data_IF_400714812164
#
_entry.id   IF_400714812164
#
_cell.length_a   1.000
_cell.length_b   1.000
_cell.length_c   1.000
_cell.angle_alpha   90.00
_cell.angle_beta   90.00
_cell.angle_gamma   90.00
#
_symmetry.space_group_name_H-M   'P 1'
#
loop_
_entity.id
_entity.type
_entity.pdbx_description
1 polymer ?
#
# COMPACT_ATOMS: atom_id res chain seq x y z
N UNK A 1 17.86 -39.80 -38.66
CA UNK A 1 16.74 -40.55 -39.34
C UNK A 1 16.36 -41.27 -37.82
N UNK A 2 15.00 -41.43 -37.10
CA UNK A 2 13.75 -40.67 -37.92
C UNK A 2 12.80 -40.67 -36.68
N UNK A 3 12.18 -39.71 -36.09
CA UNK A 3 11.05 -39.13 -37.32
C UNK A 3 9.30 -39.76 -36.50
N UNK A 4 8.45 -39.08 -36.75
CA UNK A 4 7.34 -38.69 -36.46
C UNK A 4 6.67 -38.89 -34.73
N UNK A 5 5.79 -38.37 -34.18
CA UNK A 5 4.98 -37.16 -34.47
C UNK A 5 4.24 -37.18 -33.10
N UNK A 6 3.69 -35.61 -32.39
CA UNK A 6 2.67 -35.17 -31.97
C UNK A 6 1.69 -35.66 -31.17
N UNK A 7 1.42 -34.88 -29.84
CA UNK A 7 0.26 -34.37 -29.19
C UNK A 7 0.22 -33.61 -27.76
N UNK A 8 0.53 -32.73 -27.62
CA UNK A 8 -0.37 -30.89 -26.98
C UNK A 8 -1.58 -31.56 -26.44
N UNK A 9 -1.45 -30.06 -25.55
CA UNK A 9 -2.35 -30.08 -24.76
C UNK A 9 -2.50 -30.89 -23.40
N UNK A 10 -2.45 -29.78 -22.04
CA UNK A 10 -3.22 -29.63 -21.45
C UNK A 10 -2.40 -28.85 -20.10
N UNK A 11 -2.98 -27.59 -20.34
CA UNK A 11 -2.88 -26.44 -18.62
C UNK A 11 -4.17 -26.27 -17.91
N UNK A 12 -4.22 -26.45 -16.78
CA UNK A 12 -5.53 -25.85 -15.98
C UNK A 12 -5.86 -24.33 -16.09
N UNK A 13 -7.05 -24.11 -16.51
CA UNK A 13 -7.61 -22.88 -16.72
C UNK A 13 -7.91 -22.56 -15.09
N UNK A 14 -7.89 -20.73 -15.43
CA UNK A 14 -8.62 -19.89 -14.18
C UNK A 14 -10.00 -19.86 -14.38
N UNK A 15 -10.57 -19.93 -13.30
CA UNK A 15 -12.13 -19.60 -13.30
C UNK A 15 -12.68 -18.23 -13.72
N UNK A 16 -13.30 -18.21 -14.69
CA UNK A 16 -14.32 -16.79 -14.92
C UNK A 16 -15.71 -17.31 -14.72
N UNK A 17 -16.19 -16.55 -13.71
CA UNK A 17 -17.81 -16.84 -13.58
C UNK A 17 -18.54 -15.85 -14.91
N UNK A 18 -19.36 -16.21 -15.48
CA UNK A 18 -19.93 -15.44 -16.73
C UNK A 18 -21.03 -15.13 -16.18
N UNK A 19 -21.77 -14.15 -17.35
CA UNK A 19 -22.57 -14.10 -17.86
C UNK A 19 -22.93 -13.00 -18.86
N UNK A 20 -23.49 -14.16 -20.10
CA UNK A 20 -23.88 -13.76 -21.54
C UNK A 20 -25.11 -13.01 -21.37
N UNK A 21 -25.57 -12.54 -23.20
CA UNK A 21 -26.61 -11.52 -23.09
C UNK A 21 -28.08 -11.78 -23.32
N UNK A 22 -28.87 -10.81 -23.61
CA UNK A 22 -30.62 -11.08 -24.63
C UNK A 22 -31.00 -9.33 -24.27
N UNK A 23 -31.18 -9.47 -25.91
CA UNK A 23 -31.47 -8.31 -26.52
C UNK A 23 -32.76 -7.31 -25.63
N UNK A 24 -33.21 -6.36 -25.83
CA UNK A 24 -34.64 -5.73 -26.26
C UNK A 24 -35.01 -4.33 -25.71
N UNK A 25 -35.49 -3.43 -26.52
CA UNK A 25 -36.03 -2.42 -26.32
C UNK A 25 -36.76 -2.26 -26.30
N UNK A 26 -37.50 -1.38 -25.42
CA UNK A 26 -39.21 -0.95 -24.94
C UNK A 26 -38.83 0.48 -24.31
N UNK A 27 -39.56 1.39 -25.01
CA UNK A 27 -39.91 2.87 -24.04
C UNK A 27 -41.29 2.70 -23.30
N UNK A 28 -41.35 3.31 -22.37
CA UNK A 28 -42.54 3.27 -21.73
C UNK A 28 -42.47 5.13 -20.78
N UNK A 29 -43.33 5.77 -21.84
CA UNK A 29 -43.89 7.27 -21.03
C UNK A 29 -44.09 7.54 -20.00
N UNK A 30 -44.13 8.01 -18.84
CA UNK A 30 -45.06 8.30 -17.61
C UNK A 30 -45.36 9.81 -17.59
N UNK A 31 -46.24 10.43 -17.82
CA UNK A 31 -46.47 11.15 -17.61
C UNK A 31 -47.23 11.99 -15.88
N UNK A 32 -46.91 13.24 -15.87
CA UNK A 32 -47.59 13.81 -14.35
C UNK A 32 -47.88 15.44 -14.87
N UNK A 33 -49.04 15.04 -15.45
CA UNK A 33 -49.95 16.64 -15.59
C UNK A 33 -50.13 17.32 -14.72
N UNK A 34 -50.23 18.81 -13.74
CA UNK A 34 -50.59 19.61 -13.33
C UNK A 34 -51.11 20.60 -14.23
N UNK A 35 -52.48 20.91 -14.32
CA UNK A 35 -52.84 22.05 -15.20
C UNK A 35 -53.26 23.06 -13.89
N UNK A 36 -53.14 24.03 -14.14
CA UNK A 36 -54.24 25.37 -14.12
C UNK A 36 -53.46 26.50 -14.42
N UNK A 37 -54.81 26.63 -15.67
CA UNK A 37 -55.53 27.78 -15.52
C UNK A 37 -55.28 29.51 -15.77
N UNK A 38 -55.87 29.57 -17.03
CA UNK A 38 -55.92 31.37 -17.47
C UNK A 38 -56.55 32.27 -17.36
N UNK A 39 -56.00 33.50 -17.40
CA UNK A 39 -56.38 34.68 -17.17
C UNK A 39 -55.95 35.44 -18.30
N UNK A 40 -57.24 35.56 -19.33
CA UNK A 40 -56.83 36.92 -20.46
C UNK A 40 -57.35 38.42 -19.52
N UNK A 41 -56.81 39.21 -19.92
CA UNK A 41 -57.16 40.56 -20.02
C UNK A 41 -56.70 41.70 -21.11
N UNK A 42 -56.79 41.84 -22.40
CA UNK A 42 -56.46 43.21 -23.30
C UNK A 42 -56.94 44.32 -22.93
N UNK A 43 -56.35 45.19 -23.23
CA UNK A 43 -56.65 46.34 -23.60
C UNK A 43 -56.13 47.42 -24.55
N UNK A 44 -56.71 47.90 -25.59
CA UNK A 44 -56.25 49.04 -26.60
C UNK A 44 -55.91 50.22 -25.86
N UNK A 45 -54.87 51.05 -26.27
CA UNK A 45 -54.69 52.32 -26.33
C UNK A 45 -53.63 53.09 -28.01
N UNK A 46 -54.70 53.57 -28.02
CA UNK A 46 -53.96 55.20 -29.64
C UNK A 46 -52.39 55.50 -29.44
N UNK A 47 -52.13 55.89 -30.49
CA UNK A 47 -51.11 56.69 -30.97
C UNK A 47 -51.39 58.33 -30.12
N UNK A 48 -50.24 59.03 -29.74
CA UNK A 48 -49.93 60.35 -29.44
C UNK A 48 -48.24 60.75 -29.68
N UNK A 49 -48.01 61.68 -30.65
CA UNK A 49 -46.79 62.29 -30.91
C UNK A 49 -46.57 62.65 -29.38
N UNK A 50 -45.65 63.04 -29.37
CA UNK A 50 -44.56 64.31 -29.23
C UNK A 50 -43.08 64.49 -28.23
N UNK A 51 -42.23 64.54 -28.46
CA UNK A 51 -40.90 64.62 -27.95
C UNK A 51 -40.39 65.20 -26.61
N UNK A 52 -39.52 65.36 -25.94
CA UNK A 52 -39.23 66.09 -24.96
C UNK A 52 -37.45 66.37 -24.46
N UNK A 53 -36.12 67.16 -25.28
CA UNK A 53 -35.31 67.25 -25.14
C UNK A 53 -34.93 67.46 -23.46
N UNK A 54 -34.22 66.44 -23.19
CA UNK A 54 -33.67 67.33 -21.64
C UNK A 54 -31.92 66.92 -21.39
N UNK A 55 -31.05 67.49 -21.08
CA UNK A 55 -29.82 67.56 -20.47
C UNK A 55 -29.35 66.91 -18.94
N UNK A 56 -28.76 65.71 -19.34
CA UNK A 56 -27.23 66.06 -17.98
C UNK A 56 -26.62 65.12 -17.58
N UNK A 57 -25.24 65.27 -17.36
CA UNK A 57 -24.55 64.42 -16.09
C UNK A 57 -24.47 63.43 -16.06
N UNK A 58 -22.67 63.17 -16.67
CA UNK A 58 -21.61 61.81 -15.87
C UNK A 58 -22.35 61.24 -14.46
N UNK A 59 -23.36 60.47 -14.56
CA UNK A 59 -23.14 59.57 -13.34
C UNK A 59 -23.73 57.63 -13.51
N UNK A 60 -23.07 57.17 -13.36
CA UNK A 60 -23.50 55.36 -13.91
C UNK A 60 -24.50 55.42 -13.15
N UNK A 61 -25.35 55.06 -13.59
CA UNK A 61 -26.60 54.56 -13.68
C UNK A 61 -27.24 53.24 -13.66
N UNK A 62 -26.89 52.27 -12.71
CA UNK A 62 -27.12 50.80 -13.06
C UNK A 62 -28.83 50.57 -13.27
N UNK A 63 -28.58 50.68 -14.26
CA UNK A 63 -30.74 50.17 -14.56
C UNK A 63 -30.85 48.87 -14.61
N UNK A 64 -31.89 48.69 -13.26
CA UNK A 64 -32.71 47.11 -13.41
C UNK A 64 -33.31 47.19 -13.34
N UNK A 65 -33.63 46.10 -14.48
CA UNK A 65 -34.69 45.53 -15.50
C UNK A 65 -34.72 43.99 -15.26
N UNK A 66 -35.42 43.48 -14.74
CA UNK A 66 -35.49 42.00 -14.62
C UNK A 66 -34.37 41.33 -13.94
N UNK A 67 -34.25 41.13 -12.88
CA UNK A 67 -32.91 40.23 -11.78
C UNK A 67 -31.47 40.52 -12.23
N UNK A 68 -31.32 41.32 -13.03
CA UNK A 68 -29.27 41.02 -13.37
C UNK A 68 -29.38 42.66 -12.98
N UNK A 69 -28.25 42.75 -12.22
CA UNK A 69 -27.37 43.71 -12.70
C UNK A 69 -26.48 43.87 -13.50
N UNK A 70 -26.50 43.76 -14.63
CA UNK A 70 -25.61 44.86 -16.09
C UNK A 70 -24.31 45.76 -15.45
N UNK A 71 -23.20 45.88 -15.76
CA UNK A 71 -23.02 47.27 -15.69
C UNK A 71 -23.57 48.61 -17.05
N UNK A 72 -23.40 49.38 -16.18
CA UNK A 72 -24.34 49.91 -17.35
C UNK A 72 -23.14 50.35 -19.05
N UNK A 73 -21.94 50.05 -18.55
CA UNK A 73 -21.61 50.28 -19.92
C UNK A 73 -21.22 48.71 -21.09
N UNK A 74 -21.80 47.88 -20.04
CA UNK A 74 -22.02 46.77 -20.88
C UNK A 74 -23.10 46.47 -21.41
N UNK A 75 -24.55 47.26 -21.09
CA UNK A 75 -25.48 47.34 -21.60
C UNK A 75 -25.64 48.61 -22.71
N UNK A 76 -24.68 49.58 -22.38
CA UNK A 76 -24.52 50.06 -23.42
C UNK A 76 -23.94 49.36 -25.02
N UNK A 77 -22.69 49.03 -24.78
CA UNK A 77 -22.23 48.06 -25.72
C UNK A 77 -23.10 46.89 -26.26
N UNK A 78 -24.13 46.37 -25.65
CA UNK A 78 -25.02 45.92 -26.11
C UNK A 78 -25.86 46.46 -27.32
N UNK A 79 -26.50 47.43 -26.60
CA UNK A 79 -27.70 48.00 -27.36
C UNK A 79 -27.19 48.62 -28.94
N UNK A 80 -25.36 49.06 -28.62
CA UNK A 80 -24.79 50.20 -29.64
C UNK A 80 -24.77 48.72 -30.91
N UNK A 81 -24.63 48.13 -30.59
CA UNK A 81 -24.35 46.30 -31.34
C UNK A 81 -25.41 45.98 -32.22
N UNK A 82 -26.42 46.07 -31.30
CA UNK A 82 -28.09 45.52 -31.43
C UNK A 82 -27.88 46.37 -32.80
N UNK A 83 -27.85 47.47 -32.42
CA UNK A 83 -28.71 48.84 -33.37
C UNK A 83 -28.28 49.13 -34.64
N UNK A 84 -26.91 48.11 -34.97
CA UNK A 84 -26.23 48.12 -36.27
C UNK A 84 -26.83 46.80 -37.18
N UNK A 85 -28.01 46.18 -36.33
CA UNK A 85 -28.36 44.78 -36.83
C UNK A 85 -27.63 43.92 -36.80
N UNK A 86 -27.65 42.90 -36.18
CA UNK A 86 -26.95 41.39 -36.11
C UNK A 86 -26.29 40.81 -37.01
N UNK A 87 -26.85 40.98 -38.40
CA UNK A 87 -26.25 40.34 -39.51
C UNK A 87 -25.61 41.14 -40.35
N UNK A 88 -25.36 42.31 -39.93
CA UNK A 88 -24.51 43.04 -40.72
C UNK A 88 -23.51 43.32 -40.18
N UNK A 89 -23.25 42.17 -38.51
CA UNK A 89 -21.75 42.18 -37.95
C UNK A 89 -21.05 41.11 -38.17
N UNK A 90 -19.56 41.23 -38.09
CA UNK A 90 -18.38 40.80 -38.67
C UNK A 90 -18.90 39.24 -37.61
N UNK A 91 -18.18 38.17 -37.65
CA UNK A 91 -18.20 36.99 -36.64
C UNK A 91 -17.49 37.35 -35.59
N UNK A 92 -16.54 38.11 -35.69
CA UNK A 92 -16.20 38.36 -34.36
C UNK A 92 -16.82 38.96 -32.95
N UNK A 93 -17.41 39.92 -34.10
CA UNK A 93 -18.16 41.42 -33.22
C UNK A 93 -19.85 40.25 -32.56
N UNK A 94 -20.30 39.06 -33.63
CA UNK A 94 -21.36 38.48 -32.74
C UNK A 94 -20.97 37.81 -31.59
N UNK A 95 -19.42 36.94 -31.95
CA UNK A 95 -18.79 36.57 -30.63
C UNK A 95 -18.94 37.22 -29.56
N UNK A 96 -18.38 38.37 -29.33
CA UNK A 96 -18.31 39.50 -28.29
C UNK A 96 -19.71 40.05 -28.64
N UNK A 97 -20.86 40.12 -28.76
CA UNK A 97 -21.96 40.23 -28.54
C UNK A 97 -22.96 39.28 -27.76
N UNK A 98 -22.50 37.89 -28.47
CA UNK A 98 -23.03 36.87 -27.09
C UNK A 98 -21.97 36.37 -26.00
N UNK A 99 -21.13 37.00 -25.89
CA UNK A 99 -20.52 36.65 -24.71
C UNK A 99 -20.76 38.00 -23.48
N UNK A 100 -21.15 39.19 -24.43
CA UNK A 100 -21.82 39.90 -23.42
C UNK A 100 -22.98 39.90 -22.92
N UNK A 101 -23.90 39.44 -23.98
CA UNK A 101 -25.40 39.03 -23.27
C UNK A 101 -25.53 38.00 -22.35
N UNK A 102 -24.39 36.81 -22.76
CA UNK A 102 -24.28 35.73 -21.37
C UNK A 102 -23.19 35.39 -20.68
N UNK A 103 -22.64 37.04 -19.96
CA UNK A 103 -21.74 36.99 -19.03
C UNK A 103 -21.75 35.69 -17.75
N UNK A 104 -22.82 35.08 -17.54
CA UNK A 104 -23.06 34.32 -16.55
C UNK A 104 -22.29 32.91 -16.95
N UNK A 105 -22.73 32.47 -18.70
CA UNK A 105 -22.29 31.56 -19.51
C UNK A 105 -20.98 31.20 -18.86
N UNK A 106 -19.86 32.57 -19.14
CA UNK A 106 -18.84 32.23 -19.09
C UNK A 106 -18.41 32.27 -17.64
N UNK A 107 -18.82 32.60 -16.71
CA UNK A 107 -18.35 32.07 -15.09
C UNK A 107 -19.06 30.69 -15.02
N UNK A 108 -20.41 29.93 -15.70
CA UNK A 108 -20.86 29.01 -15.24
C UNK A 108 -20.54 27.72 -15.76
N UNK A 109 -19.69 28.18 -16.66
CA UNK A 109 -19.57 26.73 -18.14
C UNK A 109 -18.29 27.13 -18.67
N UNK A 110 -17.37 27.95 -18.55
CA UNK A 110 -16.01 27.92 -19.29
C UNK A 110 -14.96 28.22 -18.45
N UNK A 111 -15.54 29.14 -17.09
CA UNK A 111 -14.63 29.44 -15.60
C UNK A 111 -14.27 27.90 -15.15
N UNK A 112 -14.97 26.88 -14.91
CA UNK A 112 -15.03 25.70 -14.51
C UNK A 112 -14.11 24.87 -14.90
N UNK A 113 -14.03 24.82 -16.57
CA UNK A 113 -13.67 23.48 -17.78
C UNK A 113 -12.42 24.49 -17.43
N UNK A 114 -11.85 25.47 -17.51
CA UNK A 114 -10.71 26.36 -17.50
C UNK A 114 -10.19 26.04 -16.24
N UNK A 115 -10.64 25.96 -14.50
CA UNK A 115 -10.10 26.24 -13.56
C UNK A 115 -9.66 24.21 -13.43
N UNK A 116 -10.56 23.35 -14.54
CA UNK A 116 -10.31 21.94 -13.99
C UNK A 116 -9.24 22.09 -15.22
N UNK A 117 -8.68 22.51 -16.14
CA UNK A 117 -7.62 22.60 -16.87
C UNK A 117 -6.24 22.99 -16.06
N UNK A 118 -6.48 23.88 -15.31
CA UNK A 118 -5.30 24.87 -14.76
C UNK A 118 -5.16 24.16 -13.78
N UNK A 119 -6.04 23.54 -12.56
CA UNK A 119 -5.65 22.71 -11.89
C UNK A 119 -5.05 21.03 -12.47
N UNK A 120 -5.29 20.82 -13.18
CA UNK A 120 -5.20 19.00 -13.45
C UNK A 120 -3.83 18.91 -14.87
N UNK A 121 -4.14 20.08 -15.23
CA UNK A 121 -3.18 19.98 -16.84
C UNK A 121 -2.10 21.37 -16.78
N UNK A 122 -2.48 22.30 -15.69
CA UNK A 122 -1.22 23.48 -15.41
C UNK A 122 -0.47 22.74 -14.22
N UNK A 123 0.57 21.93 -14.38
CA UNK A 123 1.04 21.23 -13.28
C UNK A 123 2.52 22.48 -13.54
N UNK A 124 1.92 22.90 -11.80
CA UNK A 124 3.47 24.11 -11.88
C UNK A 124 4.49 23.21 -11.61
N UNK A 125 5.65 23.65 -11.75
CA UNK A 125 7.00 23.15 -12.26
C UNK A 125 7.65 22.57 -11.35
N UNK A 126 7.13 20.78 -11.07
CA UNK A 126 7.22 20.31 -9.83
C UNK A 126 8.57 19.92 -10.17
N UNK A 127 9.62 20.50 -9.56
CA UNK A 127 11.08 20.26 -9.02
C UNK A 127 12.20 20.49 -10.23
N UNK A 128 12.52 21.76 -10.41
CA UNK A 128 13.91 21.72 -11.42
C UNK A 128 14.90 20.88 -11.08
N UNK A 129 15.01 20.04 -10.03
CA UNK A 129 16.52 19.80 -9.71
C UNK A 129 16.42 17.68 -10.32
N UNK A 130 15.56 17.18 -11.11
CA UNK A 130 15.37 15.78 -11.01
C UNK A 130 16.83 15.05 -10.95
N UNK A 131 16.39 14.45 -9.39
CA UNK A 131 17.29 13.87 -9.12
C UNK A 131 18.07 14.54 -8.10
N UNK A 132 18.84 15.70 -7.76
CA UNK A 132 19.23 16.36 -7.37
C UNK A 132 19.33 15.56 -5.85
N UNK A 133 18.16 15.58 -5.40
CA UNK A 133 17.87 14.96 -4.23
C UNK A 133 18.49 13.60 -3.34
N UNK A 134 18.58 12.62 -4.92
CA UNK A 134 19.17 11.55 -4.59
C UNK A 134 20.61 11.57 -4.80
N UNK A 135 21.36 12.35 -5.57
CA UNK A 135 22.67 13.14 -5.78
C UNK A 135 23.22 13.10 -4.33
N UNK A 136 22.58 13.92 -3.84
CA UNK A 136 23.06 14.51 -2.35
C UNK A 136 23.12 13.55 -1.45
N UNK A 137 21.73 12.61 -1.48
CA UNK A 137 22.06 11.36 -0.31
C UNK A 137 23.09 10.29 -0.79
N UNK A 138 23.24 10.17 -2.00
CA UNK A 138 24.22 9.00 -2.83
C UNK A 138 25.71 9.48 -2.46
N UNK A 139 25.99 10.94 -2.58
CA UNK A 139 27.44 11.07 -2.31
C UNK A 139 27.36 10.49 -0.43
N UNK A 140 26.75 11.05 0.09
CA UNK A 140 26.32 11.24 1.71
C UNK A 140 27.40 9.51 2.13
N UNK A 141 26.27 8.79 1.33
CA UNK A 141 26.23 7.32 1.73
C UNK A 141 27.47 6.48 0.96
N UNK A 142 28.40 7.21 0.28
CA UNK A 142 29.53 6.95 -0.13
C UNK A 142 31.24 7.85 1.14
N UNK A 143 30.60 8.27 1.86
CA UNK A 143 31.37 9.07 2.78
C UNK A 143 31.32 8.97 4.19
N UNK A 144 30.14 8.19 4.50
CA UNK A 144 29.71 8.87 5.81
C UNK A 144 28.81 6.82 6.01
N UNK A 145 29.62 6.28 7.00
CA UNK A 145 29.31 4.99 6.81
C UNK A 145 28.12 4.90 7.73
N UNK A 146 27.87 5.58 8.68
CA UNK A 146 26.78 5.74 9.40
C UNK A 146 25.52 6.46 9.33
N UNK A 147 26.32 6.75 8.24
CA UNK A 147 24.70 7.61 7.15
C UNK A 147 24.08 6.09 6.63
N UNK A 148 25.03 5.41 5.85
CA UNK A 148 24.52 3.81 5.36
C UNK A 148 23.61 2.92 6.41
N UNK A 149 24.04 2.64 7.29
CA UNK A 149 23.23 2.27 8.47
C UNK A 149 22.33 3.17 8.94
N UNK A 150 22.23 4.12 9.26
CA UNK A 150 20.60 5.04 9.52
C UNK A 150 19.88 5.23 8.18
N UNK A 151 20.33 5.16 7.24
CA UNK A 151 19.49 5.57 5.41
C UNK A 151 18.53 3.92 4.97
N UNK A 152 19.96 3.00 4.98
CA UNK A 152 19.74 1.98 4.35
C UNK A 152 19.82 0.68 5.40
N UNK A 153 20.29 0.59 6.16
CA UNK A 153 20.07 -0.45 7.74
C UNK A 153 21.14 -1.08 7.23
N UNK A 154 21.90 -1.23 6.32
CA UNK A 154 23.01 -1.90 5.66
C UNK A 154 24.33 -1.10 5.21
N UNK A 155 25.34 -1.80 5.52
CA UNK A 155 26.61 -1.02 4.81
C UNK A 155 26.34 -0.77 3.32
N UNK A 156 27.21 -0.14 2.69
CA UNK A 156 27.63 0.35 1.51
C UNK A 156 27.98 -0.75 0.97
N UNK A 157 28.89 -1.86 1.46
CA UNK A 157 29.12 -2.60 0.09
C UNK A 157 27.78 -3.67 0.21
N UNK A 158 27.44 -4.25 1.18
CA UNK A 158 26.15 -4.90 1.58
C UNK A 158 25.37 -4.39 0.64
N UNK A 159 24.73 -2.66 0.60
CA UNK A 159 23.98 -2.34 -0.61
C UNK A 159 24.09 -2.59 -1.78
N UNK A 160 25.40 -2.39 -2.38
CA UNK A 160 25.60 -2.67 -3.51
C UNK A 160 25.68 -3.99 -3.79
N UNK A 161 26.13 -4.90 -3.02
CA UNK A 161 26.33 -6.27 -3.67
C UNK A 161 24.29 -6.75 -3.75
N UNK A 162 23.62 -5.77 -2.91
CA UNK A 162 21.83 -6.57 -3.19
C UNK A 162 21.65 -5.99 -4.52
N UNK A 163 21.81 -4.20 -4.65
CA UNK A 163 21.97 -4.14 -5.88
C UNK A 163 21.96 -4.80 -7.20
N UNK A 164 23.12 -5.49 -6.59
CA UNK A 164 24.16 -6.55 -8.27
C UNK A 164 23.22 -7.49 -7.76
N UNK A 165 22.64 -8.08 -7.06
CA UNK A 165 21.68 -9.32 -6.88
C UNK A 165 20.54 -9.03 -7.66
N UNK A 166 19.89 -7.96 -7.20
CA UNK A 166 18.39 -7.62 -8.19
C UNK A 166 18.27 -7.42 -9.29
N UNK A 167 19.66 -6.99 -9.65
CA UNK A 167 19.63 -6.17 -11.43
C UNK A 167 19.86 -7.98 -12.33
N UNK A 168 20.69 -8.88 -11.78
CA UNK A 168 21.46 -10.10 -12.21
C UNK A 168 20.30 -11.09 -12.27
N UNK A 169 19.98 -11.47 -11.12
CA UNK A 169 19.10 -12.31 -10.89
C UNK A 169 17.38 -12.28 -10.87
N UNK A 170 16.94 -11.29 -10.54
CA UNK A 170 15.69 -10.70 -10.44
C UNK A 170 15.32 -9.92 -11.27
N UNK A 171 16.20 -9.13 -12.37
CA UNK A 171 15.32 -8.64 -13.42
C UNK A 171 15.14 -7.14 -13.38
N UNK A 172 15.79 -6.58 -12.35
CA UNK A 172 15.08 -5.34 -11.83
C UNK A 172 16.48 -4.13 -12.76
N UNK A 173 15.50 -3.78 -13.48
CA UNK A 173 16.73 -2.38 -14.84
C UNK A 173 16.43 -1.52 -14.62
N UNK A 174 17.53 -0.35 -14.65
CA UNK A 174 17.67 0.86 -14.64
C UNK A 174 16.75 1.79 -15.71
N UNK A 175 16.20 2.79 -15.43
CA UNK A 175 15.74 3.63 -16.52
C UNK A 175 16.95 5.15 -16.72
N UNK A 176 16.21 5.23 -17.98
CA UNK A 176 16.88 6.92 -18.29
C UNK A 176 16.95 8.12 -16.79
N UNK A 177 16.17 7.58 -16.57
CA UNK A 177 15.61 9.17 -15.15
C UNK A 177 16.12 8.89 -14.12
N UNK A 178 16.89 7.24 -13.40
CA UNK A 178 16.75 6.64 -12.61
C UNK A 178 17.67 5.22 -12.24
N UNK A 179 18.60 5.62 -11.34
CA UNK A 179 19.55 4.47 -11.32
C UNK A 179 18.93 3.02 -10.50
N UNK A 180 19.33 1.91 -10.41
CA UNK A 180 19.38 0.92 -9.43
C UNK A 180 19.35 0.95 -8.36
N UNK A 181 20.37 1.48 -7.89
CA UNK A 181 20.88 2.29 -6.35
C UNK A 181 19.75 2.87 -5.66
N UNK A 182 18.80 4.01 -6.57
CA UNK A 182 18.01 5.03 -6.30
C UNK A 182 17.02 4.49 -6.30
N UNK A 183 16.67 3.44 -7.19
CA UNK A 183 15.33 2.59 -7.10
C UNK A 183 15.25 1.62 -5.27
N UNK A 184 16.12 1.02 -4.94
CA UNK A 184 16.75 0.14 -4.09
C UNK A 184 16.30 1.26 -2.66
N UNK A 185 17.64 1.85 -2.90
CA UNK A 185 17.17 2.70 -2.11
C UNK A 185 15.86 3.73 -1.37
N UNK A 186 15.44 3.98 -2.28
CA UNK A 186 13.77 4.65 -2.36
C UNK A 186 12.78 3.23 -1.22
N UNK A 187 12.89 2.01 -1.97
CA UNK A 187 12.54 1.11 -1.37
C UNK A 187 13.01 0.80 0.37
N UNK A 188 13.92 0.99 0.29
CA UNK A 188 14.91 0.72 1.48
C UNK A 188 14.08 1.79 2.80
N UNK A 189 13.90 2.32 2.51
CA UNK A 189 13.92 4.05 2.83
C UNK A 189 12.47 4.10 3.13
N UNK A 190 11.37 3.72 2.12
CA UNK A 190 9.75 3.45 2.96
C UNK A 190 9.28 2.37 3.52
N UNK A 191 10.39 1.44 3.46
CA UNK A 191 10.35 -0.01 4.37
C UNK A 191 10.87 0.35 5.98
N UNK A 192 12.04 0.51 5.90
CA UNK A 192 12.68 0.59 6.78
C UNK A 192 12.26 1.95 7.60
N UNK A 193 12.16 2.92 7.52
CA UNK A 193 11.79 4.14 8.31
C UNK A 193 10.13 4.22 8.31
N UNK A 194 9.33 3.75 8.05
CA UNK A 194 7.53 3.97 7.63
C UNK A 194 7.68 5.06 7.19
N UNK A 195 8.35 5.06 6.07
CA UNK A 195 8.40 7.01 5.83
C UNK A 195 6.86 6.96 4.98
N UNK A 196 6.46 7.76 4.61
CA UNK A 196 5.25 8.25 3.44
C UNK A 196 5.86 8.56 1.96
N UNK A 197 5.31 7.88 1.19
CA UNK A 197 5.97 7.93 -0.48
C UNK A 197 5.95 9.40 -0.45
N UNK A 198 5.39 10.42 -0.23
CA UNK A 198 4.75 11.88 -0.52
C UNK A 198 6.61 12.70 0.11
N UNK A 199 7.35 12.03 1.42
CA UNK A 199 8.14 12.58 1.64
C UNK A 199 9.07 11.67 0.80
N UNK A 200 9.41 10.76 1.09
CA UNK A 200 10.50 9.95 0.13
C UNK A 200 10.57 11.05 -1.42
N UNK A 201 8.93 11.26 -1.79
CA UNK A 201 9.23 11.73 -3.32
C UNK A 201 9.74 12.88 -2.85
N UNK A 202 9.65 14.16 -2.04
CA UNK A 202 10.29 15.15 -1.88
C UNK A 202 12.01 15.09 -1.61
N UNK A 203 12.32 14.25 -0.78
CA UNK A 203 13.72 13.86 -0.14
C UNK A 203 14.11 13.37 -1.56
N UNK A 204 13.84 12.78 -2.39
CA UNK A 204 14.45 12.57 -3.74
C UNK A 204 14.99 13.04 -4.94
N UNK A 205 13.89 13.72 -4.99
CA UNK A 205 13.27 14.64 -6.13
C UNK A 205 12.90 14.45 -7.24
N UNK A 206 12.01 12.90 -6.52
CA UNK A 206 11.23 12.08 -7.48
C UNK A 206 9.49 12.36 -7.52
N UNK A 207 8.34 12.21 -8.77
CA UNK A 207 7.09 12.44 -8.51
C UNK A 207 6.54 11.33 -7.63
N UNK A 208 5.17 11.73 -7.26
CA UNK A 208 4.72 10.78 -6.50
C UNK A 208 5.01 8.98 -7.31
N UNK A 209 4.38 8.89 -8.53
CA UNK A 209 4.15 8.13 -9.68
C UNK A 209 5.45 7.33 -9.78
N UNK A 210 6.05 8.50 -9.89
CA UNK A 210 8.02 7.17 -9.93
C UNK A 210 8.25 6.69 -8.57
N UNK A 211 8.14 6.63 -7.79
CA UNK A 211 8.32 6.64 -6.27
C UNK A 211 7.71 5.45 -6.02
N UNK A 212 6.40 5.14 -6.42
CA UNK A 212 5.19 4.10 -6.52
C UNK A 212 5.22 3.27 -7.28
N UNK A 213 5.98 3.77 -8.60
CA UNK A 213 6.43 2.53 -9.63
C UNK A 213 7.17 1.96 -8.84
N UNK A 214 8.40 2.43 -8.99
CA UNK A 214 9.99 1.93 -8.33
C UNK A 214 9.46 1.12 -7.15
N UNK A 215 8.74 1.23 -6.28
CA UNK A 215 8.56 0.60 -4.92
C UNK A 215 7.69 -1.19 -5.24
N UNK A 216 6.91 -1.14 -6.66
CA UNK A 216 6.43 -2.06 -7.69
C UNK A 216 7.28 -3.10 -8.07
N UNK A 217 8.24 -2.33 -8.87
CA UNK A 217 9.04 -3.00 -9.08
C UNK A 217 10.09 -3.64 -8.59
N UNK A 218 10.51 -2.95 -7.19
CA UNK A 218 11.50 -3.62 -6.01
C UNK A 218 10.64 -4.57 -5.80
N UNK A 219 9.25 -4.48 -5.14
CA UNK A 219 8.61 -5.41 -4.51
C UNK A 219 8.57 -6.76 -5.18
N UNK A 220 8.11 -6.90 -6.25
CA UNK A 220 8.04 -8.15 -7.34
C UNK A 220 9.53 -8.80 -6.85
N UNK A 221 10.70 -7.71 -7.42
CA UNK A 221 11.91 -8.48 -7.18
C UNK A 221 12.24 -9.08 -5.77
N UNK A 222 12.05 -8.39 -4.96
CA UNK A 222 12.25 -8.84 -3.94
C UNK A 222 10.93 -10.21 -3.11
N UNK A 223 9.91 -10.79 -3.49
CA UNK A 223 9.16 -11.36 -3.30
C UNK A 223 10.00 -12.41 -4.09
N UNK A 224 10.66 -12.68 -5.44
CA UNK A 224 11.42 -13.19 -6.31
C UNK A 224 12.12 -13.23 -5.08
N UNK A 225 13.53 -12.84 -4.69
CA UNK A 225 14.63 -13.18 -3.70
C UNK A 225 14.39 -13.49 -2.44
N UNK A 226 12.82 -13.51 -2.01
CA UNK A 226 12.30 -14.17 -0.87
C UNK A 226 12.39 -15.98 -0.61
N UNK A 227 12.15 -16.13 -2.33
CA UNK A 227 11.67 -17.61 -2.57
C UNK A 227 12.96 -18.42 -2.51
N UNK A 228 14.30 -17.65 -2.81
CA UNK A 228 15.49 -17.98 -2.95
C UNK A 228 16.22 -18.06 -1.69
N UNK A 229 15.43 -17.17 -0.57
CA UNK A 229 16.17 -17.13 0.98
C UNK A 229 16.34 -17.70 1.55
N UNK A 230 14.17 -17.79 1.68
CA UNK A 230 13.36 -18.09 2.43
C UNK A 230 13.34 -19.63 2.55
N UNK A 231 14.00 -20.67 2.39
CA UNK A 231 14.62 -22.17 1.52
C UNK A 231 13.59 -22.94 2.72
N UNK A 232 12.27 -23.73 2.65
CA UNK A 232 12.11 -24.62 3.37
C UNK A 232 13.19 -25.73 3.37
N UNK A 233 13.38 -26.10 4.58
CA UNK A 233 14.30 -27.46 4.82
C UNK A 233 13.90 -28.72 4.02
N UNK A 234 14.07 -29.55 3.34
CA UNK A 234 13.97 -30.91 3.39
C UNK A 234 13.60 -32.06 4.69
N UNK A 235 13.11 -32.97 4.41
CA UNK A 235 12.92 -34.02 5.37
C UNK A 235 14.37 -34.22 5.94
N UNK A 236 15.35 -34.68 4.67
CA UNK A 236 16.64 -34.96 5.38
C UNK A 236 17.89 -33.98 5.72
N UNK A 237 17.28 -32.72 5.47
CA UNK A 237 18.33 -31.61 6.25
C UNK A 237 17.62 -31.77 7.64
N UNK A 238 16.38 -31.54 7.71
CA UNK A 238 15.64 -31.58 9.50
C UNK A 238 16.12 -33.06 10.27
N UNK A 239 16.71 -33.79 9.30
CA UNK A 239 17.47 -35.59 10.21
C UNK A 239 19.17 -35.41 10.66
N UNK A 240 19.06 -34.01 10.24
CA UNK A 240 20.36 -33.18 10.63
C UNK A 240 20.81 -33.00 12.00
N UNK A 241 21.60 -32.68 12.86
CA UNK A 241 20.98 -31.71 14.25
C UNK A 241 22.57 -30.38 13.52
N UNK A 242 21.40 -29.67 13.91
CA UNK A 242 22.05 -27.99 13.70
C UNK A 242 23.33 -27.85 14.06
N UNK A 243 24.30 -27.73 13.18
CA UNK A 243 26.00 -27.19 13.50
C UNK A 243 26.04 -26.42 15.21
N UNK A 244 25.10 -25.05 15.17
CA UNK A 244 25.40 -24.53 16.44
C UNK A 244 24.83 -25.08 17.89
N UNK A 245 24.07 -26.30 17.31
CA UNK A 245 23.45 -27.32 18.77
C UNK A 245 24.57 -27.80 18.84
N UNK A 246 25.34 -28.77 17.60
CA UNK A 246 26.59 -29.67 18.30
C UNK A 246 27.95 -28.70 19.05
N UNK A 247 28.02 -27.43 18.80
CA UNK A 247 28.82 -26.81 19.78
C UNK A 247 28.22 -26.14 21.41
N UNK A 248 26.80 -26.44 21.44
CA UNK A 248 26.26 -25.69 22.20
C UNK A 248 26.59 -27.06 23.65
N UNK A 249 27.62 -26.58 24.23
CA UNK A 249 28.11 -27.68 25.87
C UNK A 249 27.06 -27.73 26.93
N UNK A 250 26.25 -26.83 26.77
CA UNK A 250 25.01 -26.50 27.63
C UNK A 250 23.73 -27.39 27.48
N UNK A 251 23.40 -26.86 25.84
CA UNK A 251 22.05 -27.92 25.23
C UNK A 251 22.40 -29.25 24.95
N UNK A 252 23.67 -29.49 24.02
CA UNK A 252 24.13 -31.09 23.59
C UNK A 252 24.34 -31.83 24.29
N UNK A 253 24.23 -32.93 24.64
CA UNK A 253 23.76 -33.38 23.79
C UNK A 253 21.81 -34.09 24.02
N UNK A 254 21.57 -32.75 25.16
CA UNK A 254 20.21 -32.83 25.72
C UNK A 254 19.04 -32.66 24.62
N UNK A 255 19.10 -31.42 23.79
CA UNK A 255 18.22 -31.16 22.94
C UNK A 255 18.67 -31.89 21.23
N UNK A 256 19.17 -33.15 21.25
CA UNK A 256 19.91 -33.55 20.27
C UNK A 256 18.63 -33.26 18.91
N UNK A 257 17.59 -33.46 19.60
CA UNK A 257 16.04 -33.93 18.32
C UNK A 257 15.98 -32.16 18.06
N UNK A 258 16.42 -31.17 18.55
CA UNK A 258 15.59 -30.27 17.99
C UNK A 258 16.42 -29.33 16.54
N UNK A 259 15.56 -28.73 15.94
CA UNK A 259 15.62 -28.69 14.41
C UNK A 259 16.01 -27.14 14.40
N UNK A 260 14.97 -26.18 15.39
CA UNK A 260 14.93 -24.66 15.21
C UNK A 260 13.68 -24.45 16.19
N UNK A 261 13.20 -22.78 16.33
CA UNK A 261 12.19 -22.38 16.82
C UNK A 261 11.34 -22.09 15.73
N UNK A 262 10.07 -21.87 16.48
CA UNK A 262 8.50 -21.89 15.50
C UNK A 262 7.80 -20.80 16.74
N UNK A 263 7.23 -19.72 16.22
CA UNK A 263 6.40 -18.55 17.02
C UNK A 263 5.51 -18.00 15.92
N UNK A 264 4.61 -17.43 16.53
CA UNK A 264 3.68 -16.30 16.23
C UNK A 264 4.23 -15.51 15.94
N UNK A 265 3.46 -14.52 15.19
CA UNK A 265 4.16 -12.66 15.42
C UNK A 265 2.99 -12.23 14.50
N UNK A 266 2.84 -11.06 14.93
CA UNK A 266 1.43 -9.95 14.43
C UNK A 266 2.25 -9.26 13.87
N UNK A 267 1.69 -8.46 12.32
CA UNK A 267 2.22 -7.75 11.24
C UNK A 267 0.95 -6.60 11.25
N UNK A 268 0.97 -6.04 11.65
CA UNK A 268 -0.05 -4.54 11.54
C UNK A 268 -0.84 -4.47 10.03
N UNK A 269 -2.13 -4.40 9.39
CA UNK A 269 -2.73 -4.56 8.37
C UNK A 269 -3.50 -3.15 8.53
N UNK A 270 -4.05 -2.71 7.12
CA UNK A 270 -5.00 -2.06 7.00
C UNK A 270 -6.11 -2.81 6.23
N UNK A 271 -7.54 -2.85 6.80
CA UNK A 271 -7.97 -3.97 6.03
C UNK A 271 -9.99 -2.69 6.64
N UNK A 272 -10.45 -2.80 5.72
CA UNK A 272 -11.87 -2.56 5.47
C UNK A 272 -12.70 -2.69 6.89
N UNK A 273 -13.62 -1.44 7.20
CA UNK A 273 -14.44 -1.77 8.64
C UNK A 273 -15.20 -2.75 9.17
N UNK A 274 -15.58 -3.86 7.86
CA UNK A 274 -16.11 -4.47 7.34
C UNK A 274 -15.23 -5.75 8.25
N UNK A 275 -13.85 -6.17 7.56
CA UNK A 275 -13.67 -7.35 8.06
C UNK A 275 -12.80 -7.01 9.70
N UNK A 276 -12.73 -5.54 9.90
CA UNK A 276 -11.35 -5.29 11.15
C UNK A 276 -11.77 -6.31 12.29
N UNK A 277 -12.65 -6.40 12.77
CA UNK A 277 -13.54 -7.51 13.93
C UNK A 277 -12.58 -8.78 13.46
N UNK A 278 -12.01 -9.31 12.40
CA UNK A 278 -11.67 -10.54 12.17
C UNK A 278 -10.39 -10.45 12.39
N UNK A 279 -9.37 -9.07 12.02
CA UNK A 279 -8.01 -8.60 12.43
C UNK A 279 -7.40 -7.97 13.73
N UNK A 280 -8.68 -7.95 14.33
CA UNK A 280 -8.16 -7.51 15.93
C UNK A 280 -6.91 -8.18 17.02
N UNK A 281 -5.99 -8.03 17.19
CA UNK A 281 -4.99 -8.44 18.07
C UNK A 281 -5.69 -8.64 19.15
N UNK A 282 -4.73 -8.89 20.28
CA UNK A 282 -4.84 -8.74 21.87
C UNK A 282 -4.59 -7.39 22.35
N UNK A 283 -3.65 -6.18 21.09
CA UNK A 283 -3.62 -4.93 21.50
C UNK A 283 -4.19 -4.18 20.85
N UNK A 284 -5.44 -4.43 20.18
CA UNK A 284 -6.38 -3.53 19.84
C UNK A 284 -5.92 -3.33 18.65
N UNK A 285 -5.40 -3.50 17.45
CA UNK A 285 -4.59 -3.71 16.38
C UNK A 285 -4.87 -4.50 15.53
N UNK A 286 -5.62 -4.08 14.42
CA UNK A 286 -5.66 -4.74 12.85
C UNK A 286 -4.59 -5.10 12.82
N UNK A 287 -4.25 -6.85 12.10
CA UNK A 287 -3.05 -7.36 12.36
C UNK A 287 -3.17 -9.11 11.32
N UNK A 288 -2.39 -9.34 10.61
CA UNK A 288 -2.16 -10.40 10.01
C UNK A 288 -1.31 -11.66 11.35
N UNK A 289 -1.56 -12.45 11.64
CA UNK A 289 -0.74 -13.77 12.58
C UNK A 289 -0.12 -14.73 11.46
N UNK A 290 1.05 -14.53 11.77
CA UNK A 290 2.18 -14.39 10.90
C UNK A 290 3.01 -15.35 11.45
N UNK A 291 3.53 -16.88 11.43
CA UNK A 291 4.00 -18.30 11.59
C UNK A 291 5.08 -18.38 11.04
N UNK A 292 6.25 -18.26 11.82
CA UNK A 292 7.58 -18.28 11.19
C UNK A 292 7.96 -19.05 11.92
N UNK A 293 9.56 -19.86 11.70
CA UNK A 293 10.27 -21.27 11.81
C UNK A 293 11.57 -20.51 11.52
N UNK A 294 12.65 -20.93 12.31
CA UNK A 294 13.64 -20.44 12.04
C UNK A 294 14.72 -21.26 12.42
N UNK A 295 16.04 -21.05 12.01
CA UNK A 295 17.28 -21.93 12.43
C UNK A 295 17.64 -21.16 13.57
N UNK A 296 18.65 -22.24 13.97
CA UNK A 296 20.05 -21.23 15.06
C UNK A 296 20.90 -20.32 14.94
N UNK A 297 20.95 -20.36 13.09
CA UNK A 297 21.64 -19.32 12.74
C UNK A 297 21.24 -17.95 12.71
N UNK A 298 19.73 -17.56 13.39
CA UNK A 298 18.47 -16.58 12.93
C UNK A 298 18.55 -16.52 11.16
N UNK A 299 18.17 -17.52 10.78
CA UNK A 299 17.57 -17.25 9.34
C UNK A 299 16.11 -18.00 9.36
N UNK A 300 15.16 -17.49 8.76
CA UNK A 300 13.81 -18.14 8.37
C UNK A 300 14.20 -18.71 7.36
N UNK A 301 13.36 -20.03 7.65
CA UNK A 301 13.72 -20.98 7.06
C UNK A 301 12.19 -21.38 6.32
N UNK A 302 10.94 -21.12 7.16
CA UNK A 302 9.49 -21.02 6.86
C UNK A 302 9.05 -19.73 7.33
N UNK A 303 8.02 -19.29 6.32
CA UNK A 303 7.24 -18.55 6.88
C UNK A 303 6.25 -18.54 6.06
N UNK A 304 4.53 -18.59 6.85
CA UNK A 304 3.59 -18.66 6.48
C UNK A 304 2.57 -17.63 6.84
N UNK A 305 2.03 -16.79 5.87
CA UNK A 305 1.29 -15.17 6.16
C UNK A 305 -0.04 -15.35 5.97
N UNK A 306 -1.17 -16.36 6.13
CA UNK A 306 -2.52 -16.59 6.49
C UNK A 306 -3.52 -16.31 7.06
N UNK A 307 -3.38 -15.95 8.53
CA UNK A 307 -4.40 -15.71 9.73
C UNK A 307 -4.83 -14.21 9.97
N UNK A 308 -5.93 -14.05 10.27
CA UNK A 308 -6.41 -13.16 10.96
C UNK A 308 -5.84 -12.48 12.43
N UNK A 309 -5.49 -11.36 12.42
CA UNK A 309 -4.61 -11.31 13.63
C UNK A 309 -5.80 -11.70 15.42
N UNK A 310 -6.77 -12.19 14.99
CA UNK A 310 -7.96 -12.42 16.16
C UNK A 310 -7.26 -14.36 16.63
N UNK A 311 -6.79 -14.74 15.29
CA UNK A 311 -6.37 -16.47 15.16
C UNK A 311 -5.37 -16.78 16.77
N UNK A 312 -5.96 -17.34 17.47
CA UNK A 312 -4.72 -17.98 18.59
C UNK A 312 -3.71 -18.73 17.53
N UNK A 313 -2.89 -18.71 18.11
CA UNK A 313 -1.30 -19.44 17.50
C UNK A 313 -1.51 -20.53 17.33
N UNK A 314 -2.50 -21.47 17.49
CA UNK A 314 -2.55 -23.21 17.85
C UNK A 314 -3.71 -23.59 16.48
N UNK A 315 -4.72 -22.20 16.56
CA UNK A 315 -5.04 -22.57 14.62
C UNK A 315 -4.57 -21.95 13.74
N UNK A 316 -3.60 -20.95 13.99
CA UNK A 316 -3.05 -20.60 12.63
C UNK A 316 -1.62 -21.65 12.39
N UNK A 317 -1.27 -22.40 13.19
CA UNK A 317 -0.17 -23.70 12.81
C UNK A 317 -1.54 -24.59 12.33
N UNK A 318 -2.56 -24.77 12.58
CA UNK A 318 -3.51 -25.90 12.08
C UNK A 318 -3.72 -25.75 10.56
N UNK A 319 -3.96 -24.49 10.73
CA UNK A 319 -4.10 -23.40 8.92
C UNK A 319 -2.87 -23.92 8.25
N UNK A 320 -2.16 -23.88 8.56
CA UNK A 320 -0.71 -23.57 7.92
C UNK A 320 -0.32 -25.15 7.56
N UNK A 321 -0.18 -25.92 8.54
CA UNK A 321 -0.07 -27.78 7.89
C UNK A 321 -1.30 -27.83 7.06
N UNK A 322 -2.57 -27.69 7.29
CA UNK A 322 -3.40 -28.25 6.27
C UNK A 322 -3.87 -27.19 4.72
N UNK A 323 -3.13 -26.17 4.82
CA UNK A 323 -3.44 -25.11 3.41
C UNK A 323 -2.13 -25.30 2.73
N UNK A 324 -0.88 -25.69 3.44
CA UNK A 324 0.61 -25.38 2.77
C UNK A 324 1.20 -27.19 2.24
N UNK A 325 1.67 -27.72 1.35
CA UNK A 325 1.96 -29.12 1.70
C UNK A 325 3.76 -28.89 1.64
N UNK A 326 4.16 -27.47 1.85
CA UNK A 326 5.31 -27.50 1.58
C UNK A 326 5.75 -27.13 3.00
N UNK A 327 4.92 -27.31 4.38
CA UNK A 327 4.83 -27.10 5.29
C UNK A 327 5.74 -28.50 6.10
N UNK A 328 6.83 -27.52 6.83
CA UNK A 328 8.34 -28.23 6.74
C UNK A 328 8.19 -29.88 8.23
N UNK A 329 7.56 -30.35 8.04
CA UNK A 329 7.24 -31.11 9.09
C UNK A 329 8.43 -31.83 9.76
N UNK A 330 8.52 -32.06 11.42
CA UNK A 330 10.14 -32.24 11.35
C UNK A 330 10.36 -34.20 11.60
N UNK A 331 10.62 -35.11 11.17
CA UNK A 331 11.08 -36.44 11.65
C UNK A 331 10.78 -36.58 12.88
N UNK A 332 9.96 -38.31 12.97
CA UNK A 332 9.41 -38.40 14.06
C UNK A 332 10.52 -38.49 15.61
N UNK A 333 11.49 -38.25 15.35
CA UNK A 333 12.89 -38.08 16.56
C UNK A 333 13.12 -36.80 16.50
N UNK A 334 12.29 -35.75 15.65
CA UNK A 334 13.21 -34.24 15.41
C UNK A 334 11.56 -33.32 15.58
N UNK A 335 12.19 -32.35 16.23
CA UNK A 335 11.20 -31.03 16.67
C UNK A 335 11.97 -29.61 17.28
N UNK A 336 10.76 -28.75 16.40
CA UNK A 336 10.76 -27.62 16.85
C UNK A 336 10.52 -26.80 18.54
N UNK A 337 11.25 -25.97 18.70
CA UNK A 337 10.88 -25.61 20.00
C UNK A 337 9.58 -24.36 20.08
N UNK A 338 8.88 -24.54 20.92
CA UNK A 338 8.07 -23.94 20.10
C UNK A 338 7.25 -22.91 21.70
N UNK A 339 6.47 -21.45 21.66
CA UNK A 339 6.17 -21.22 22.70
C UNK A 339 4.95 -21.70 23.72
N UNK A 340 4.61 -21.81 24.95
CA UNK A 340 3.45 -21.84 25.75
C UNK A 340 2.47 -22.53 25.07
N UNK A 341 2.42 -21.90 24.50
CA UNK A 341 0.42 -21.48 23.44
C UNK A 341 0.25 -22.48 22.59
N UNK A 342 1.23 -23.37 22.08
CA UNK A 342 1.55 -24.02 21.24
C UNK A 342 1.59 -25.85 22.16
N UNK A 343 0.10 -26.69 21.42
CA UNK A 343 0.28 -27.99 22.37
C UNK A 343 1.69 -28.85 21.82
N UNK A 344 1.90 -29.99 22.76
CA UNK A 344 2.98 -31.06 22.82
C UNK A 344 2.32 -32.02 21.84
N UNK A 345 3.31 -31.97 20.31
CA UNK A 345 2.51 -33.21 20.17
C UNK A 345 3.93 -33.48 18.96
N UNK A 346 3.98 -34.69 18.06
CA UNK A 346 5.03 -34.88 17.21
C UNK A 346 5.23 -33.73 16.20
N UNK A 347 6.99 -33.56 16.45
CA UNK A 347 7.23 -32.21 15.67
C UNK A 347 7.44 -30.77 16.28
N UNK A 348 6.58 -30.92 17.42
CA UNK A 348 6.76 -29.63 18.50
C UNK A 348 6.73 -29.42 19.65
N UNK A 349 7.70 -28.87 20.47
CA UNK A 349 7.90 -29.25 21.64
C UNK A 349 8.25 -27.67 22.87
N UNK A 350 6.76 -27.71 24.14
CA UNK A 350 6.37 -26.49 24.34
C UNK A 350 7.17 -26.60 25.64
N UNK A 351 7.04 -25.73 26.69
CA UNK A 351 7.57 -25.84 27.74
C UNK A 351 6.60 -26.08 28.61
N UNK A 352 7.04 -26.91 30.07
CA UNK A 352 6.55 -27.30 31.14
C UNK A 352 5.97 -25.89 31.66
N UNK A 353 3.72 -26.49 31.54
CA UNK A 353 3.35 -25.36 31.74
C UNK A 353 3.39 -25.40 33.37
N UNK A 354 2.80 -24.04 34.19
CA UNK A 354 2.45 -23.72 35.78
C UNK A 354 1.18 -24.80 35.72
N UNK A 355 0.76 -25.81 36.79
CA UNK A 355 -0.40 -25.86 36.96
C UNK A 355 -0.89 -25.29 38.73
N UNK A 356 -2.32 -25.66 38.88
CA UNK A 356 -3.05 -24.93 39.39
C UNK A 356 -2.31 -25.27 41.33
N UNK A 357 -1.48 -26.16 41.15
CA UNK A 357 -1.01 -26.56 42.38
C UNK A 357 0.82 -26.08 42.58
N UNK A 358 1.24 -25.62 40.66
CA UNK A 358 2.90 -25.60 41.09
C UNK A 358 2.99 -24.62 39.88
N UNK A 359 3.59 -23.46 40.94
CA UNK A 359 4.48 -22.62 39.60
C UNK A 359 5.33 -22.86 38.77
N UNK A 360 5.36 -23.00 37.56
CA UNK A 360 6.79 -23.51 36.89
C UNK A 360 7.17 -21.89 36.08
N UNK A 361 8.65 -21.43 36.44
CA UNK A 361 8.98 -20.51 35.51
C UNK A 361 9.21 -21.06 33.98
N UNK A 362 9.24 -20.52 33.04
CA UNK A 362 9.14 -20.54 31.27
C UNK A 362 9.97 -19.43 30.70
N UNK A 363 9.96 -18.17 31.14
CA UNK A 363 10.53 -17.13 30.34
C UNK A 363 11.76 -16.71 30.51
N UNK A 364 12.52 -16.91 30.02
CA UNK A 364 14.17 -16.13 29.78
C UNK A 364 14.33 -14.99 31.03
N UNK A 365 13.89 -14.16 31.12
CA UNK A 365 13.61 -12.77 31.72
C UNK A 365 13.91 -13.46 33.33
N UNK A 366 12.91 -14.53 33.15
CA UNK A 366 12.37 -14.77 35.03
C UNK A 366 13.99 -15.81 35.19
N UNK A 367 15.04 -16.25 34.48
CA UNK A 367 15.99 -17.21 35.30
C UNK A 367 17.23 -15.89 34.74
N UNK A 368 16.91 -14.69 34.13
CA UNK A 368 18.30 -13.73 34.11
C UNK A 368 18.26 -13.21 35.46
N UNK A 369 17.09 -12.65 35.90
CA UNK A 369 16.59 -11.64 36.77
C UNK A 369 16.60 -12.49 38.04
N UNK A 370 16.50 -13.69 38.03
CA UNK A 370 15.85 -14.70 39.19
C UNK A 370 16.65 -15.88 40.03
N UNK A 371 16.58 -16.18 40.95
CA UNK A 371 17.17 -17.30 41.35
C UNK A 371 17.18 -18.55 40.22
N UNK A 372 18.45 -18.99 40.44
CA UNK A 372 18.28 -20.77 39.33
C UNK A 372 16.95 -21.19 40.15
N UNK A 373 17.08 -22.30 38.21
CA UNK A 373 16.15 -23.22 38.55
C UNK A 373 16.23 -24.22 40.19
N UNK A 374 14.59 -24.23 40.99
CA UNK A 374 14.39 -24.95 41.41
C UNK A 374 14.35 -26.53 41.29
N UNK A 375 13.74 -26.84 40.62
CA UNK A 375 13.23 -28.37 39.94
C UNK A 375 13.40 -28.45 38.52
N UNK A 376 13.34 -30.08 37.98
CA UNK A 376 13.83 -30.29 36.89
C UNK A 376 13.26 -30.02 35.83
N UNK A 377 11.72 -29.46 36.16
CA UNK A 377 11.57 -28.57 34.57
C UNK A 377 11.18 -27.53 34.67
N UNK A 378 12.13 -26.69 35.72
CA UNK A 378 12.78 -25.13 35.24
C UNK A 378 14.04 -25.24 34.86
N UNK A 379 14.49 -26.19 35.10
CA UNK A 379 15.80 -26.79 34.40
C UNK A 379 15.37 -27.09 33.06
N UNK A 380 14.62 -27.60 32.97
CA UNK A 380 14.36 -28.11 31.42
C UNK A 380 13.90 -26.50 30.77
N UNK A 381 12.34 -25.52 31.26
CA UNK A 381 12.07 -24.77 30.38
C UNK A 381 13.38 -23.78 30.72
N UNK A 382 14.39 -23.50 31.42
CA UNK A 382 15.41 -22.48 30.99
C UNK A 382 15.93 -22.79 30.09
N UNK A 383 16.49 -24.31 29.75
CA UNK A 383 17.43 -24.62 27.92
C UNK A 383 16.31 -24.56 27.53
N UNK A 384 15.39 -25.03 27.55
CA UNK A 384 14.05 -24.32 26.20
C UNK A 384 14.08 -23.20 25.97
N UNK A 385 13.77 -22.36 26.91
CA UNK A 385 13.81 -20.62 26.51
C UNK A 385 14.99 -20.32 25.86
N UNK A 386 15.96 -20.69 26.12
CA UNK A 386 17.31 -20.48 25.21
C UNK A 386 17.71 -20.92 24.26
N UNK A 387 17.24 -21.85 23.72
CA UNK A 387 17.27 -21.98 22.45
C UNK A 387 16.29 -21.60 21.45
N UNK A 388 14.73 -21.75 22.46
CA UNK A 388 13.60 -21.17 21.83
C UNK A 388 14.03 -19.52 21.06
N UNK A 389 15.03 -18.87 22.45
CA UNK A 389 14.95 -17.32 22.46
C UNK A 389 15.85 -17.02 20.59
N UNK A 390 16.16 -18.07 19.87
CA UNK A 390 16.42 -18.03 18.61
C UNK A 390 15.31 -16.77 17.68
N UNK A 391 13.86 -17.62 18.04
CA UNK A 391 12.94 -16.98 17.42
C UNK A 391 12.49 -15.28 17.41
N UNK A 392 12.39 -15.32 18.89
CA UNK A 392 12.53 -13.95 19.41
C UNK A 392 13.51 -12.97 19.04
N UNK A 393 14.65 -13.44 18.95
CA UNK A 393 15.43 -12.07 18.88
C UNK A 393 15.54 -12.51 16.97
N UNK A 394 15.38 -13.05 16.41
CA UNK A 394 14.91 -13.15 14.86
C UNK A 394 13.79 -11.63 14.41
N UNK A 395 13.28 -12.04 15.30
CA UNK A 395 11.94 -11.10 15.25
C UNK A 395 12.23 -10.25 15.61
N UNK A 396 12.74 -10.00 16.65
CA UNK A 396 13.68 -8.70 17.67
C UNK A 396 14.49 -7.82 16.66
N UNK A 397 14.48 -8.24 15.44
CA UNK A 397 16.00 -7.90 14.58
C UNK A 397 15.26 -7.29 13.61
N UNK A 398 13.89 -8.47 13.09
CA UNK A 398 13.56 -7.74 12.07
C UNK A 398 12.46 -6.84 12.06
N UNK A 399 11.77 -6.89 13.39
CA UNK A 399 11.17 -5.21 13.82
C UNK A 399 11.64 -4.44 13.99
N UNK A 400 12.59 -4.06 14.68
CA UNK A 400 13.71 -2.93 15.06
C UNK A 400 13.26 -1.79 14.20
N UNK A 401 12.77 -0.84 14.82
CA UNK A 401 12.89 0.39 13.83
C UNK A 401 13.54 1.48 14.07
#
# INVERSE_FOLDING_TARGET
MTGVSRNNEDIPKQLDLGLSPGMGNTTKSTTLGHTAKCATMGHTAKSTTMGCTAWFSTRTVNCTTMGHTTNCTTAFRICQLRSQGVHNLSYEVRVELWNLENEQFEELVIQPSLNYYDQNFQKAPQRTGRGLGWRNIWNRLQEDDAACLQLLRMSLPCFTALCNILQTNYGLQPTSNISIEESVAIFLVICGHNEVQRDVGLRFGRNQETVMRKFSEFLTATELLACDYIRTPTTQELQRIPERLLVDRVNYPYFSGCVGAMDGTHVCVKVTPELQGMYWNRHDNASLNIIAICDFNMLFTYIWNGAPGSCHDTAVLTMAKESDFEFPMPPLDKYYLVDSGYPNKQGFLAPYRSSRNRVVRYHMSQFNYGPPPKNKEELFNRRHASLRSVIERTFGVWKKK
#
